data_IF_462803720604
#
_entry.id   IF_462803720604
#
_cell.length_a   1.000
_cell.length_b   1.000
_cell.length_c   1.000
_cell.angle_alpha   90.00
_cell.angle_beta   90.00
_cell.angle_gamma   90.00
#
_symmetry.space_group_name_H-M   'P 1'
#
loop_
_entity.id
_entity.type
_entity.pdbx_description
1 polymer ?
#
# COMPACT_ATOMS: atom_id res chain seq x y z
N UNK A 1 -5.41 5.09 10.24
CA UNK A 1 -4.90 5.21 8.77
C UNK A 1 -5.71 4.75 7.42
N UNK A 2 -6.53 3.60 7.47
CA UNK A 2 -7.33 2.82 6.64
C UNK A 2 -8.40 3.38 6.90
N UNK A 3 -8.94 2.93 8.26
CA UNK A 3 -10.78 3.49 9.38
C UNK A 3 -10.15 4.50 9.77
N UNK A 4 -9.21 5.56 9.59
CA UNK A 4 -9.19 6.71 10.32
C UNK A 4 -9.60 6.59 12.03
N UNK A 5 -9.24 5.84 12.92
CA UNK A 5 -8.86 5.93 14.41
C UNK A 5 -7.71 5.94 14.48
N UNK A 6 -6.56 5.93 13.58
CA UNK A 6 -5.20 6.35 14.04
C UNK A 6 -4.99 7.63 13.08
N UNK A 7 -4.26 8.47 13.37
CA UNK A 7 -3.56 9.46 13.03
C UNK A 7 -3.00 9.48 11.58
N UNK A 8 -2.77 9.38 10.56
CA UNK A 8 -2.46 9.64 9.26
C UNK A 8 -0.98 10.24 9.32
N UNK A 9 0.41 9.40 8.99
CA UNK A 9 1.73 9.92 8.94
C UNK A 9 1.37 10.70 7.50
N UNK A 10 0.64 10.67 6.71
CA UNK A 10 0.34 11.60 5.33
C UNK A 10 -0.27 13.01 6.32
N UNK A 11 -0.04 14.17 5.91
CA UNK A 11 1.14 14.57 4.99
C UNK A 11 2.81 14.61 5.69
N UNK A 12 2.79 14.11 6.67
CA UNK A 12 4.22 14.47 7.37
C UNK A 12 5.36 13.87 6.85
N UNK A 13 5.48 12.62 6.70
CA UNK A 13 6.31 11.85 6.40
C UNK A 13 6.87 12.11 4.45
N UNK A 14 7.48 12.06 4.09
CA UNK A 14 8.35 12.11 2.55
C UNK A 14 7.88 10.50 1.79
N UNK A 15 8.53 9.58 3.07
CA UNK A 15 7.73 8.10 2.44
C UNK A 15 6.88 7.20 3.62
N UNK A 16 5.98 6.36 3.27
CA UNK A 16 5.26 5.93 4.04
C UNK A 16 5.38 4.35 3.00
N UNK A 17 5.77 3.39 4.23
CA UNK A 17 5.49 2.05 3.73
C UNK A 17 4.52 0.94 4.58
N UNK A 18 3.98 0.35 4.05
CA UNK A 18 2.90 -0.78 4.80
C UNK A 18 3.32 -2.37 4.20
N UNK A 19 2.36 -3.07 4.90
CA UNK A 19 2.26 -4.59 4.58
C UNK A 19 0.63 -4.60 4.15
N UNK A 20 0.44 -5.53 3.56
CA UNK A 20 -0.90 -5.51 2.83
C UNK A 20 -1.93 -6.93 3.80
N UNK A 21 -1.06 -7.46 4.67
CA UNK A 21 -2.20 -8.43 5.10
C UNK A 21 -2.18 -8.07 6.70
N UNK A 22 -1.68 -7.12 6.93
CA UNK A 22 -2.12 -6.86 8.96
C UNK A 22 -3.65 -6.70 9.02
N UNK A 23 -3.71 -5.51 9.67
CA UNK A 23 -4.96 -4.69 9.65
C UNK A 23 -5.57 -4.36 9.03
N UNK A 24 -4.47 -4.13 7.30
CA UNK A 24 -5.46 -4.05 6.34
C UNK A 24 -6.21 -4.84 5.38
N UNK A 25 -5.81 -6.39 6.16
CA UNK A 25 -6.72 -7.81 5.53
C UNK A 25 -6.47 -8.50 4.02
N UNK A 26 -5.72 -7.78 3.65
CA UNK A 26 -5.52 -8.23 2.06
C UNK A 26 -4.31 -9.46 1.86
N UNK A 27 -3.60 -9.53 0.38
CA UNK A 27 -2.73 -10.42 0.59
C UNK A 27 -1.86 -10.21 1.29
N UNK A 28 -0.99 -11.36 1.32
CA UNK A 28 0.98 -11.08 1.48
C UNK A 28 1.49 -10.07 0.09
N UNK A 29 2.36 -8.92 0.51
CA UNK A 29 2.65 -7.98 0.25
C UNK A 29 2.76 -6.86 0.56
N UNK A 30 3.54 -5.68 -0.37
CA UNK A 30 3.69 -4.37 0.59
C UNK A 30 3.50 -3.10 -0.69
N UNK A 31 3.24 -1.87 0.24
CA UNK A 31 3.13 -0.90 -0.73
C UNK A 31 4.12 0.37 -0.28
N UNK A 32 4.51 1.14 -1.34
CA UNK A 32 5.43 2.24 -0.90
C UNK A 32 4.69 3.88 -1.23
N UNK A 33 3.92 4.74 -0.63
CA UNK A 33 3.29 5.77 -1.06
C UNK A 33 4.70 6.75 -1.07
N UNK A 34 4.53 7.78 -1.36
CA UNK A 34 6.03 8.99 -1.79
C UNK A 34 5.01 9.82 -2.17
N UNK A 35 5.78 11.43 -1.72
CA UNK A 35 5.66 12.27 -2.79
C UNK A 35 6.12 12.42 -4.33
N UNK A 36 5.31 12.99 -4.96
CA UNK A 36 6.04 12.82 -6.38
C UNK A 36 7.10 12.58 -6.97
N UNK A 37 7.72 13.28 -6.37
CA UNK A 37 9.42 13.90 -6.50
C UNK A 37 10.76 12.40 -5.92
N UNK A 38 10.19 11.57 -4.90
CA UNK A 38 10.56 10.55 -4.77
C UNK A 38 10.48 9.81 -6.02
N UNK A 39 8.91 9.20 -6.48
CA UNK A 39 8.31 8.58 -7.39
C UNK A 39 9.30 7.54 -8.41
N UNK A 40 9.99 8.33 -9.24
CA UNK A 40 10.70 7.76 -10.17
C UNK A 40 11.94 7.29 -9.78
N UNK A 41 12.72 7.52 -8.65
CA UNK A 41 13.84 6.85 -7.65
C UNK A 41 13.00 5.59 -6.89
N UNK A 42 12.09 5.77 -6.59
CA UNK A 42 11.48 4.59 -5.67
C UNK A 42 11.31 3.50 -7.00
N UNK A 43 10.86 3.84 -7.78
CA UNK A 43 10.27 2.84 -9.41
C UNK A 43 11.24 2.10 -9.53
N UNK A 44 12.69 3.09 -10.05
CA UNK A 44 13.79 2.71 -10.41
C UNK A 44 14.30 1.47 -9.09
N UNK A 45 14.54 1.92 -7.87
CA UNK A 45 14.94 0.80 -7.21
C UNK A 45 14.22 -0.44 -6.73
N UNK A 46 12.77 -0.41 -7.10
CA UNK A 46 11.83 -1.52 -7.46
C UNK A 46 12.29 -2.32 -8.72
N UNK A 47 12.29 -1.76 -9.76
CA UNK A 47 12.88 -2.18 -11.04
C UNK A 47 13.11 -1.61 -11.77
N UNK A 48 14.53 -1.82 -12.59
CA UNK A 48 15.14 -3.08 -12.19
C UNK A 48 15.70 -3.32 -10.98
N UNK A 49 16.03 -2.89 -10.06
CA UNK A 49 17.15 -2.47 -9.33
C UNK A 49 16.81 -3.99 -7.80
N UNK A 50 15.63 -4.28 -7.33
CA UNK A 50 15.68 -5.45 -7.03
C UNK A 50 15.08 -6.50 -6.68
N UNK A 51 13.81 -6.24 -7.45
CA UNK A 51 12.84 -7.26 -8.25
C UNK A 51 12.87 -7.17 -9.68
N UNK A 52 12.35 -8.82 -10.21
CA UNK A 52 12.44 -8.61 -11.64
C UNK A 52 10.52 -8.47 -12.05
N UNK A 53 10.07 -9.67 -12.49
CA UNK A 53 8.78 -9.84 -12.83
C UNK A 53 7.73 -9.13 -11.56
N UNK A 54 6.82 -8.85 -11.58
CA UNK A 54 5.64 -8.72 -10.61
C UNK A 54 4.65 -9.79 -10.67
N UNK A 55 4.44 -9.79 -9.34
CA UNK A 55 3.42 -11.08 -8.83
C UNK A 55 1.93 -10.39 -8.98
N UNK A 56 1.43 -10.29 -10.39
CA UNK A 56 0.18 -9.95 -10.81
C UNK A 56 -0.96 -10.49 -10.17
N UNK A 57 -1.29 -11.65 -9.97
CA UNK A 57 -2.22 -12.29 -8.81
C UNK A 57 -2.41 -11.69 -7.76
N UNK A 58 -1.32 -11.07 -6.97
CA UNK A 58 -1.13 -10.57 -5.71
C UNK A 58 -2.00 -9.07 -5.47
N UNK A 59 -1.14 -8.44 -7.00
CA UNK A 59 -1.73 -6.93 -7.04
C UNK A 59 -3.31 -6.98 -7.39
N UNK A 60 -3.47 -8.09 -8.38
CA UNK A 60 -5.39 -8.03 -8.20
C UNK A 60 -6.24 -8.44 -6.96
N UNK A 61 -5.43 -9.21 -5.96
CA UNK A 61 -6.32 -9.27 -4.58
C UNK A 61 -5.12 -8.17 -4.53
N UNK A 62 -4.81 -7.49 -3.86
CA UNK A 62 -4.31 -5.85 -3.31
C UNK A 62 -5.75 -5.25 -3.97
N UNK A 63 -6.48 -5.11 -5.09
CA UNK A 63 -7.15 -4.01 -5.35
C UNK A 63 -8.38 -4.59 -4.71
N UNK A 64 -8.54 -5.84 -4.80
CA UNK A 64 -9.87 -6.17 -4.00
C UNK A 64 -10.23 -6.05 -2.63
N UNK A 65 -8.81 -6.28 -1.88
CA UNK A 65 -8.56 -5.54 -0.54
C UNK A 65 -8.72 -4.32 -0.30
N UNK A 66 -8.55 -3.30 -1.46
CA UNK A 66 -8.71 -1.76 -0.80
C UNK A 66 -10.00 -1.86 -1.15
N UNK A 67 -10.53 -2.24 -2.11
CA UNK A 67 -12.23 -2.03 -2.18
C UNK A 67 -12.86 -2.51 -1.38
N UNK A 68 -12.85 -3.25 -0.63
CA UNK A 68 -12.88 -3.95 1.09
C UNK A 68 -12.41 -3.07 1.84
N UNK A 69 -11.31 -2.03 2.10
CA UNK A 69 -10.97 -1.58 3.04
C UNK A 69 -12.40 -0.30 2.24
N UNK A 70 -12.36 0.26 1.41
CA UNK A 70 -13.33 1.60 1.14
C UNK A 70 -14.92 1.28 1.73
N UNK A 71 -15.21 0.07 2.02
CA UNK A 71 -16.44 -0.09 2.40
C UNK A 71 -16.80 0.80 3.48
N UNK A 72 -17.68 1.16 3.67
CA UNK A 72 -17.97 1.08 5.36
C UNK A 72 -17.89 0.39 6.31
N UNK A 73 -18.27 -0.72 5.98
CA UNK A 73 -18.82 -1.80 7.09
C UNK A 73 -16.82 -2.46 7.63
N UNK A 74 -15.88 -1.52 6.73
CA UNK A 74 -14.75 -1.82 7.50
C UNK A 74 -14.00 -1.28 8.40
N UNK A 75 -15.09 -0.14 8.77
CA UNK A 75 -14.95 0.97 10.09
C UNK A 75 -15.17 0.19 11.70
N UNK A 76 -16.12 -0.48 11.03
CA UNK A 76 -16.75 -1.48 12.19
C UNK A 76 -16.78 -2.88 12.49
N UNK A 77 -15.62 -3.58 11.69
CA UNK A 77 -14.74 -4.75 11.59
C UNK A 77 -13.61 -4.66 12.58
#
# INVERSE_FOLDING_TARGET
VATGYHPSPIPHADAVTTTTHKTLRGPRGGLILCKEEHARTIDKAVFPGTQGGPLEHIIAAKAVAFKEALDPSFKDY
#
